data_IF_004156651925
#
_entry.id   IF_004156651925
#
_cell.length_a   1.000
_cell.length_b   1.000
_cell.length_c   1.000
_cell.angle_alpha   90.00
_cell.angle_beta   90.00
_cell.angle_gamma   90.00
#
_symmetry.space_group_name_H-M   'P 1'
#
loop_
_entity.id
_entity.type
_entity.pdbx_description
1 polymer ?
#
# COMPACT_ATOMS: atom_id res chain seq x y z
N UNK A 1 -9.13 23.26 -0.23
CA UNK A 1 -9.78 21.91 -1.12
C UNK A 1 -9.07 21.08 -0.26
N UNK A 2 -7.58 21.11 -0.55
CA UNK A 2 -6.21 20.12 0.72
C UNK A 2 -6.74 20.22 2.22
N UNK A 3 -7.25 21.48 3.04
CA UNK A 3 -7.46 21.58 4.07
C UNK A 3 -8.91 20.49 4.35
N UNK A 4 -10.01 21.16 3.47
CA UNK A 4 -11.04 20.37 3.50
C UNK A 4 -11.15 18.78 3.61
N UNK A 5 -10.37 18.25 2.49
CA UNK A 5 -9.92 16.94 2.69
C UNK A 5 -8.98 16.15 3.80
N UNK A 6 -8.29 16.80 4.04
CA UNK A 6 -7.41 16.41 5.49
C UNK A 6 -8.65 16.53 6.96
N UNK A 7 -9.38 17.53 6.87
CA UNK A 7 -10.12 17.30 8.21
C UNK A 7 -11.14 16.67 8.01
N UNK A 8 -11.48 15.95 6.78
CA UNK A 8 -12.35 15.14 6.69
C UNK A 8 -11.78 13.63 6.63
N UNK A 9 -10.63 13.75 6.56
CA UNK A 9 -9.75 12.29 6.82
C UNK A 9 -9.81 12.10 8.57
N UNK A 10 -9.34 13.05 8.94
CA UNK A 10 -8.99 13.46 10.43
C UNK A 10 -10.31 13.00 11.52
N UNK A 11 -11.63 13.43 11.15
CA UNK A 11 -12.79 13.15 11.17
C UNK A 11 -13.35 11.74 10.78
N UNK A 12 -12.71 11.01 9.69
CA UNK A 12 -13.25 9.56 9.61
C UNK A 12 -12.10 9.05 10.61
N UNK A 13 -11.29 8.92 10.92
CA UNK A 13 -10.02 8.43 11.92
C UNK A 13 -10.61 8.58 13.33
N UNK A 14 -11.02 9.52 13.39
CA UNK A 14 -11.75 9.90 14.91
C UNK A 14 -12.83 9.39 14.90
N UNK A 15 -14.23 8.62 14.11
CA UNK A 15 -15.50 8.01 13.87
C UNK A 15 -14.84 6.89 14.13
N UNK A 16 -14.01 6.64 13.58
CA UNK A 16 -13.80 4.76 13.14
C UNK A 16 -12.90 4.62 14.82
N UNK A 17 -12.44 5.33 14.79
CA UNK A 17 -11.49 4.78 16.32
C UNK A 17 -12.72 5.09 17.63
N UNK A 18 -13.41 5.60 17.73
CA UNK A 18 -14.48 5.67 18.55
C UNK A 18 -15.47 4.71 18.23
N UNK A 19 -15.83 3.82 17.03
CA UNK A 19 -16.29 2.61 16.31
C UNK A 19 -15.44 1.67 17.30
N UNK A 20 -14.42 1.69 17.45
CA UNK A 20 -13.42 0.31 17.39
C UNK A 20 -13.52 0.55 19.03
N UNK A 21 -13.51 1.33 19.59
CA UNK A 21 -13.19 1.61 21.15
C UNK A 21 -14.59 0.80 21.32
N UNK A 22 -15.60 0.91 21.52
CA UNK A 22 -17.24 0.54 21.76
C UNK A 22 -16.43 -0.77 21.53
N UNK A 23 -16.46 -1.11 20.38
CA UNK A 23 -16.27 -2.77 20.19
C UNK A 23 -15.22 -3.56 21.15
N UNK A 24 -14.03 -2.97 21.48
CA UNK A 24 -12.94 -3.32 22.51
C UNK A 24 -14.09 -3.20 23.86
N UNK A 25 -14.43 -2.38 24.29
CA UNK A 25 -14.80 -2.00 25.67
C UNK A 25 -15.91 -2.93 25.74
N UNK A 26 -17.22 -3.48 25.21
CA UNK A 26 -17.91 -4.36 24.56
C UNK A 26 -17.22 -5.87 25.32
N UNK A 27 -16.08 -5.73 24.21
CA UNK A 27 -15.47 -7.40 24.18
C UNK A 27 -14.74 -7.47 26.30
N UNK A 28 -14.87 -6.60 27.07
CA UNK A 28 -13.94 -6.19 28.43
C UNK A 28 -15.37 -6.22 29.22
N UNK A 29 -16.46 -6.21 28.65
CA UNK A 29 -17.90 -5.87 29.71
C UNK A 29 -18.48 -7.21 29.30
N UNK A 30 -17.97 -7.91 28.30
CA UNK A 30 -18.67 -9.36 28.26
C UNK A 30 -17.39 -10.39 29.07
N UNK A 31 -16.42 -10.11 29.58
CA UNK A 31 -15.64 -10.73 30.47
C UNK A 31 -16.87 -10.92 31.72
N UNK A 32 -16.72 -12.17 31.65
CA UNK A 32 -17.32 -12.13 33.03
C UNK A 32 -17.15 -13.79 34.08
N UNK A 33 -16.73 -13.42 35.19
CA UNK A 33 -16.98 -15.00 36.36
C UNK A 33 -18.26 -15.70 36.49
N UNK A 34 -17.74 -16.64 36.48
CA UNK A 34 -18.97 -17.53 36.59
C UNK A 34 -18.92 -17.96 37.88
N UNK A 35 -18.38 -17.69 39.20
CA UNK A 35 -17.99 -18.23 40.08
C UNK A 35 -16.86 -19.37 40.88
N UNK A 36 -16.22 -19.81 39.45
CA UNK A 36 -15.59 -20.71 39.62
C UNK A 36 -14.24 -20.46 38.59
N UNK A 37 -14.76 -19.89 37.87
CA UNK A 37 -13.41 -19.17 36.65
C UNK A 37 -13.75 -17.82 35.92
N UNK A 38 -12.68 -16.93 36.18
CA UNK A 38 -12.76 -15.90 34.94
C UNK A 38 -13.16 -16.37 33.50
N UNK A 39 -13.89 -15.96 32.88
CA UNK A 39 -13.65 -15.74 31.30
C UNK A 39 -13.04 -14.76 30.67
N UNK A 40 -11.93 -14.92 29.82
CA UNK A 40 -11.14 -14.25 29.23
C UNK A 40 -11.87 -14.03 27.84
N UNK A 41 -12.05 -12.55 27.22
CA UNK A 41 -12.29 -12.18 25.69
C UNK A 41 -11.64 -12.84 25.14
N UNK A 42 -11.90 -13.31 23.61
CA UNK A 42 -11.03 -13.81 22.38
C UNK A 42 -10.35 -12.62 21.97
N UNK A 43 -9.26 -13.25 22.25
CA UNK A 43 -7.92 -13.05 21.05
C UNK A 43 -8.69 -12.42 20.01
N UNK A 44 -8.63 -13.07 19.01
CA UNK A 44 -9.47 -13.07 17.97
C UNK A 44 -10.36 -12.73 17.86
N UNK A 45 -11.58 -12.01 18.20
CA UNK A 45 -12.78 -11.14 18.19
C UNK A 45 -11.61 -9.68 18.55
N UNK A 46 -11.03 -9.01 19.33
CA UNK A 46 -10.16 -8.00 19.41
C UNK A 46 -9.27 -7.98 18.01
N UNK A 47 -8.64 -9.05 17.38
CA UNK A 47 -7.32 -8.89 16.28
C UNK A 47 -9.16 -8.37 15.02
N UNK A 48 -10.06 -9.33 15.31
CA UNK A 48 -10.93 -8.61 14.04
C UNK A 48 -11.49 -7.35 14.36
N UNK A 49 -11.40 -6.81 15.19
CA UNK A 49 -11.90 -4.92 15.74
C UNK A 49 -10.99 -4.49 14.67
N UNK A 50 -9.45 -4.38 15.52
CA UNK A 50 -8.53 -3.75 15.03
C UNK A 50 -8.12 -3.90 12.96
N UNK A 51 -8.31 -4.99 12.71
CA UNK A 51 -8.53 -5.17 11.27
C UNK A 51 -9.77 -4.80 10.24
N UNK A 52 -10.74 -4.61 10.87
CA UNK A 52 -12.11 -4.43 10.56
C UNK A 52 -11.96 -2.69 10.92
N UNK A 53 -11.07 -2.00 11.74
CA UNK A 53 -10.94 -0.71 11.82
C UNK A 53 -10.45 -0.21 10.70
N UNK A 54 -9.34 -1.01 9.92
CA UNK A 54 -8.19 -0.22 9.28
C UNK A 54 -8.88 -0.47 7.30
N UNK A 55 -9.62 -1.53 7.91
CA UNK A 55 -9.84 -1.72 6.20
C UNK A 55 -11.57 -0.74 6.07
N UNK A 56 -12.35 -0.38 7.58
CA UNK A 56 -13.10 0.56 7.52
C UNK A 56 -12.57 1.97 7.08
N UNK A 57 -11.11 2.13 8.06
CA UNK A 57 -10.96 3.39 7.59
C UNK A 57 -10.65 3.80 5.90
N UNK A 58 -9.94 2.88 5.39
CA UNK A 58 -9.23 2.51 4.07
C UNK A 58 -10.37 2.79 3.20
N UNK A 59 -11.11 2.29 3.20
CA UNK A 59 -13.11 2.48 2.78
C UNK A 59 -13.28 3.80 2.62
N UNK A 60 -13.57 4.73 3.46
CA UNK A 60 -14.08 5.57 3.84
C UNK A 60 -13.16 6.47 3.33
N UNK A 61 -12.14 6.37 3.52
CA UNK A 61 -10.74 7.30 3.10
C UNK A 61 -10.49 7.44 1.52
N UNK A 62 -10.97 6.12 0.80
CA UNK A 62 -10.81 6.12 -0.48
C UNK A 62 -12.34 6.70 -1.08
N UNK A 63 -13.40 6.85 -0.47
CA UNK A 63 -14.63 6.83 -0.77
C UNK A 63 -14.34 8.55 -0.69
N UNK A 64 -14.08 9.24 0.41
CA UNK A 64 -13.93 10.63 0.40
C UNK A 64 -12.89 11.15 -0.19
N UNK A 65 -11.64 10.80 -0.33
CA UNK A 65 -10.94 11.21 -1.65
C UNK A 65 -11.58 11.73 -3.43
N UNK A 66 -12.44 10.00 -3.49
CA UNK A 66 -13.11 10.12 -4.67
C UNK A 66 -14.79 11.07 -4.82
N UNK A 67 -15.00 11.56 -3.50
CA UNK A 67 -16.01 12.29 -3.43
C UNK A 67 -15.69 14.19 -3.71
N UNK A 68 -14.35 14.08 -2.98
CA UNK A 68 -14.07 15.59 -3.12
C UNK A 68 -12.80 15.97 -4.08
N UNK A 69 -12.33 14.87 -4.80
CA UNK A 69 -10.81 15.18 -5.89
C UNK A 69 -12.24 14.65 -7.30
N UNK A 70 -13.01 14.89 -7.64
CA UNK A 70 -14.24 14.28 -8.49
C UNK A 70 -13.02 14.51 -10.15
N UNK A 71 -13.49 13.72 -10.87
CA UNK A 71 -13.17 14.25 -12.08
C UNK A 71 -14.28 15.29 -12.81
N UNK A 72 -12.95 15.97 -13.25
CA UNK A 72 -13.29 17.36 -13.26
C UNK A 72 -13.17 18.74 -12.50
N UNK A 73 -12.67 18.51 -11.02
CA UNK A 73 -12.30 18.91 -10.08
C UNK A 73 -10.59 19.33 -10.64
N UNK A 74 -10.42 20.77 -10.43
CA UNK A 74 -9.33 21.41 -10.36
C UNK A 74 -8.01 20.37 -9.88
N UNK A 75 -7.00 19.71 -10.92
CA UNK A 75 -6.23 18.97 -10.55
C UNK A 75 -5.46 19.53 -8.95
N UNK A 76 -4.91 18.49 -8.21
CA UNK A 76 -4.10 18.32 -6.74
C UNK A 76 -2.50 18.56 -7.44
N UNK A 77 -2.21 19.87 -6.51
CA UNK A 77 -1.35 20.10 -6.67
C UNK A 77 -0.31 19.18 -5.71
N UNK A 78 1.19 18.78 -6.27
CA UNK A 78 1.98 17.90 -5.83
C UNK A 78 2.23 18.32 -4.02
N UNK A 79 2.17 19.67 -3.69
CA UNK A 79 2.57 19.82 -2.43
C UNK A 79 1.52 19.46 -1.29
N UNK A 80 0.28 19.63 -1.97
CA UNK A 80 -0.97 19.47 -1.74
C UNK A 80 -1.17 17.53 -1.47
N UNK A 81 -1.09 17.21 -2.51
CA UNK A 81 -1.02 15.31 -2.20
C UNK A 81 0.11 14.91 -1.28
N UNK A 82 1.27 15.30 -1.36
CA UNK A 82 2.71 15.56 0.00
C UNK A 82 1.91 15.52 1.17
N UNK A 83 0.78 16.57 1.39
CA UNK A 83 0.21 17.30 2.88
C UNK A 83 -0.66 15.71 2.93
N UNK A 84 -1.77 15.51 2.18
CA UNK A 84 -2.83 14.47 2.30
C UNK A 84 -1.79 13.19 2.92
N UNK A 85 -0.81 12.80 1.50
CA UNK A 85 0.30 11.37 1.90
C UNK A 85 0.92 11.28 3.85
N UNK A 86 1.25 12.74 3.95
CA UNK A 86 1.99 12.55 5.43
C UNK A 86 1.03 12.08 6.50
N UNK A 87 -0.77 12.96 5.99
CA UNK A 87 -1.65 12.55 7.00
C UNK A 87 -1.82 11.15 6.84
N UNK A 88 -2.28 10.22 5.26
CA UNK A 88 -2.27 8.99 5.61
C UNK A 88 -1.51 8.10 6.13
N UNK A 89 -0.36 8.54 6.41
CA UNK A 89 1.01 7.89 7.08
C UNK A 89 0.83 7.66 8.38
N UNK A 90 0.12 8.93 9.05
CA UNK A 90 0.18 9.19 10.22
C UNK A 90 -1.04 8.21 10.86
N UNK A 91 -1.85 8.37 9.80
CA UNK A 91 -3.59 7.79 10.53
C UNK A 91 -2.95 6.37 10.39
N UNK A 92 -1.90 5.72 9.31
CA UNK A 92 -1.82 4.29 9.46
C UNK A 92 -0.47 4.03 10.29
N UNK A 93 0.14 4.59 10.85
CA UNK A 93 1.48 4.45 11.41
C UNK A 93 1.13 3.51 11.77
N UNK A 94 2.58 2.32 11.85
CA UNK A 94 2.67 0.99 12.50
C UNK A 94 2.30 1.12 14.41
N UNK A 95 2.88 2.04 14.51
CA UNK A 95 3.10 2.67 16.55
C UNK A 95 1.74 2.88 16.84
N UNK A 96 0.79 3.19 15.76
CA UNK A 96 -0.79 3.29 16.62
C UNK A 96 -1.45 1.96 16.95
N UNK A 97 -0.85 0.84 16.13
CA UNK A 97 -1.73 -0.52 16.39
C UNK A 97 -1.02 -1.65 17.11
N UNK A 98 0.18 -1.46 16.43
CA UNK A 98 1.31 -3.19 16.93
C UNK A 98 1.74 -3.69 18.21
N UNK A 99 0.79 -2.32 19.40
CA UNK A 99 0.72 -2.74 20.90
C UNK A 99 -0.71 -2.95 21.06
N UNK A 100 -1.26 -2.61 20.67
CA UNK A 100 -3.39 -2.71 20.46
C UNK A 100 -3.12 -4.24 21.24
N UNK A 101 -2.57 -5.65 21.22
CA UNK A 101 -2.92 -6.79 21.82
C UNK A 101 -2.19 -6.77 22.78
N UNK A 102 -1.07 -6.01 23.39
CA UNK A 102 -0.63 -6.28 24.57
C UNK A 102 -1.51 -5.83 25.02
N UNK A 103 -1.10 -4.46 25.05
CA UNK A 103 -2.65 -3.68 25.69
C UNK A 103 -3.52 -4.05 26.17
N UNK A 104 -4.78 -4.84 25.26
CA UNK A 104 -5.81 -5.68 25.44
C UNK A 104 -5.80 -6.81 26.43
N UNK A 105 -4.58 -7.18 26.43
CA UNK A 105 -4.50 -8.63 27.20
C UNK A 105 -3.86 -7.88 28.81
N UNK A 106 -3.09 -6.94 28.96
CA UNK A 106 -2.63 -6.21 30.29
C UNK A 106 -3.79 -5.88 30.83
N UNK A 107 -5.20 -4.98 30.24
CA UNK A 107 -6.12 -4.38 30.90
C UNK A 107 -7.41 -6.10 31.16
N UNK A 108 -7.59 -6.63 30.46
CA UNK A 108 -7.52 -8.13 30.38
C UNK A 108 -7.74 -8.74 31.84
N UNK A 109 -6.38 -8.52 32.23
CA UNK A 109 -5.35 -9.39 32.92
C UNK A 109 -5.07 -8.63 34.63
N UNK A 110 -5.42 -7.55 34.12
CA UNK A 110 -6.48 -6.38 35.49
C UNK A 110 -7.67 -6.36 35.81
N UNK A 111 -8.58 -6.84 34.50
CA UNK A 111 -9.90 -6.67 35.35
C UNK A 111 -9.88 -8.38 36.07
N UNK A 112 -9.31 -9.57 35.22
CA UNK A 112 -9.38 -10.94 35.71
C UNK A 112 -8.87 -10.94 37.15
N UNK A 113 -7.68 -10.65 37.34
CA UNK A 113 -6.67 -10.38 39.44
C UNK A 113 -7.81 -9.41 39.99
N UNK A 114 -9.21 -8.87 40.21
CA UNK A 114 -10.21 -8.73 40.65
C UNK A 114 -10.95 -9.57 41.26
N UNK A 115 -11.28 -10.64 40.22
CA UNK A 115 -12.41 -11.63 40.46
C UNK A 115 -11.84 -13.29 41.01
N UNK A 116 -10.28 -13.49 39.98
CA UNK A 116 -9.33 -14.21 40.28
C UNK A 116 -8.12 -14.21 41.06
N UNK A 117 -7.80 -14.18 42.40
CA UNK A 117 -6.28 -13.67 42.92
C UNK A 117 -5.27 -14.45 42.03
N UNK A 118 -5.69 -15.33 41.64
CA UNK A 118 -4.04 -16.40 41.27
C UNK A 118 -4.43 -16.51 39.82
N UNK A 119 -5.39 -15.53 38.67
CA UNK A 119 -5.18 -15.56 37.82
C UNK A 119 -4.27 -15.32 36.74
N UNK A 120 -3.42 -16.26 35.93
CA UNK A 120 -2.31 -16.34 35.32
C UNK A 120 -2.51 -16.67 33.77
N UNK A 121 -2.47 -16.00 33.05
CA UNK A 121 -2.30 -16.24 31.59
C UNK A 121 -0.74 -16.78 30.89
N UNK A 122 -0.47 -17.74 30.33
CA UNK A 122 0.27 -18.03 29.54
C UNK A 122 1.17 -17.53 28.96
N UNK A 123 2.46 -17.17 29.52
CA UNK A 123 2.81 -16.13 28.65
C UNK A 123 3.45 -16.45 27.55
N UNK A 124 4.20 -18.13 27.42
CA UNK A 124 4.40 -18.41 25.91
C UNK A 124 3.25 -18.74 24.51
N UNK A 125 1.60 -18.75 25.15
CA UNK A 125 0.63 -18.28 24.06
C UNK A 125 0.34 -16.57 23.38
N UNK A 126 0.78 -16.12 25.16
CA UNK A 126 0.17 -14.64 24.40
C UNK A 126 1.14 -14.10 23.61
N UNK A 127 2.57 -14.46 23.40
CA UNK A 127 4.07 -13.87 22.68
C UNK A 127 3.23 -14.46 21.37
N UNK A 128 2.79 -15.84 21.21
CA UNK A 128 1.90 -16.32 19.37
C UNK A 128 1.14 -15.60 19.00
N UNK A 129 0.37 -15.18 20.23
CA UNK A 129 -0.91 -14.16 19.48
C UNK A 129 -0.22 -13.12 19.05
N UNK A 130 0.17 -12.27 20.24
CA UNK A 130 1.11 -11.29 19.73
C UNK A 130 1.69 -11.09 18.74
N UNK A 131 2.30 -11.89 17.93
CA UNK A 131 3.57 -11.95 16.95
C UNK A 131 2.26 -12.36 16.17
N UNK A 132 1.47 -13.22 15.62
CA UNK A 132 0.68 -13.22 14.98
C UNK A 132 -0.46 -12.00 14.56
N UNK A 133 -1.13 -11.86 15.69
CA UNK A 133 -1.58 -10.33 15.64
C UNK A 133 -0.55 -8.78 14.93
N UNK A 134 0.44 -8.45 15.72
CA UNK A 134 1.64 -7.76 14.65
C UNK A 134 1.84 -8.02 13.25
N UNK A 135 2.39 -9.00 12.56
CA UNK A 135 1.76 -9.12 11.54
C UNK A 135 1.07 -9.00 10.58
N UNK A 136 -0.56 -9.72 10.91
CA UNK A 136 -1.48 -9.17 10.56
C UNK A 136 -2.19 -7.93 9.86
N UNK A 137 -1.63 -7.08 11.78
CA UNK A 137 -1.68 -5.26 11.09
C UNK A 137 -0.93 -5.12 10.40
N UNK A 138 0.55 -5.07 11.17
CA UNK A 138 1.28 -4.22 9.41
C UNK A 138 1.32 -4.60 7.90
N UNK A 139 0.97 -6.08 7.94
CA UNK A 139 0.33 -6.74 6.50
C UNK A 139 -0.85 -5.39 5.75
N UNK A 140 -1.77 -5.41 6.77
CA UNK A 140 -3.10 -4.51 6.73
C UNK A 140 -2.94 -3.27 6.33
N UNK A 141 -1.74 -2.35 7.24
CA UNK A 141 -1.29 -1.38 7.62
C UNK A 141 -0.79 -0.71 5.88
N UNK A 142 -0.05 -1.59 5.67
CA UNK A 142 0.79 -1.68 4.15
C UNK A 142 0.10 -1.69 3.21
N UNK A 143 -0.84 -2.72 3.24
CA UNK A 143 -2.26 -2.99 2.41
C UNK A 143 -2.56 -1.62 2.15
N UNK A 144 -3.46 -0.71 3.29
CA UNK A 144 -4.15 0.25 3.34
C UNK A 144 -3.79 1.44 2.85
N UNK A 145 -2.18 1.90 3.41
CA UNK A 145 -1.52 2.86 2.84
C UNK A 145 -1.26 3.05 1.11
N UNK A 146 -0.90 1.36 0.73
CA UNK A 146 -0.34 1.49 -0.85
C UNK A 146 -1.97 1.75 -1.29
N UNK A 147 -3.25 1.22 -1.07
CA UNK A 147 -4.03 1.47 -2.19
C UNK A 147 -4.73 3.03 -2.18
N UNK A 148 -4.54 3.41 -0.77
CA UNK A 148 -4.34 4.54 -0.78
C UNK A 148 -3.94 5.81 -1.44
N UNK A 149 -2.40 5.84 -1.45
CA UNK A 149 -1.58 6.28 -2.39
C UNK A 149 -1.58 5.99 -3.45
N UNK A 150 -1.80 4.86 -3.88
CA UNK A 150 -2.34 4.44 -5.94
C UNK A 150 -3.19 5.53 -6.19
N UNK A 151 -4.61 5.55 -5.03
CA UNK A 151 -5.66 6.20 -5.51
C UNK A 151 -5.51 7.34 -5.65
N UNK A 152 -4.59 8.37 -4.76
CA UNK A 152 -4.49 9.89 -4.42
C UNK A 152 -3.49 10.31 -5.80
N UNK A 153 -2.57 9.15 -6.01
CA UNK A 153 -1.67 9.44 -7.43
C UNK A 153 -2.29 9.44 -8.69
N UNK A 154 -3.35 9.41 -8.81
CA UNK A 154 -4.40 8.64 -10.01
C UNK A 154 -5.14 10.04 -10.26
N UNK A 155 -5.08 10.79 -8.70
CA UNK A 155 -5.60 12.27 -8.79
C UNK A 155 -4.84 13.45 -9.39
N UNK A 156 -2.96 13.38 -8.98
CA UNK A 156 -2.06 14.12 -9.45
C UNK A 156 -1.86 13.87 -11.08
N UNK A 157 -2.01 12.45 -11.49
CA UNK A 157 -1.82 12.62 -13.08
C UNK A 157 -2.53 12.80 -14.01
N UNK A 158 -3.66 13.11 -13.72
CA UNK A 158 -4.90 14.07 -14.29
C UNK A 158 -4.80 15.26 -14.90
N UNK A 159 -3.47 15.61 -14.38
CA UNK A 159 -3.15 17.23 -14.93
C UNK A 159 -2.90 17.05 -15.90
N UNK A 160 -3.90 18.10 -16.95
CA UNK A 160 -3.78 18.26 -17.81
C UNK A 160 -2.72 18.83 -18.61
N UNK A 161 -1.35 19.04 -17.93
CA UNK A 161 -0.07 19.60 -18.63
C UNK A 161 0.72 18.33 -18.66
N UNK A 162 0.82 17.09 -18.18
CA UNK A 162 1.91 16.51 -18.08
C UNK A 162 1.84 15.20 -19.54
N UNK A 163 1.01 15.57 -20.20
CA UNK A 163 0.60 14.19 -21.18
C UNK A 163 1.59 13.56 -22.04
N UNK A 164 2.89 14.45 -22.02
CA UNK A 164 4.00 13.65 -23.02
C UNK A 164 4.57 12.90 -22.19
N UNK A 165 5.08 13.00 -20.71
CA UNK A 165 5.86 11.61 -19.59
C UNK A 165 5.01 10.30 -19.24
N UNK A 166 3.32 10.49 -19.12
CA UNK A 166 2.63 9.79 -18.64
C UNK A 166 2.46 9.03 -19.87
N UNK A 167 2.01 9.38 -21.07
CA UNK A 167 1.91 8.02 -22.06
C UNK A 167 3.63 7.35 -22.67
N UNK A 168 4.73 7.39 -22.37
CA UNK A 168 5.96 6.59 -22.03
C UNK A 168 5.39 5.73 -20.99
N UNK A 169 5.38 5.99 -19.84
CA UNK A 169 5.07 5.62 -18.84
C UNK A 169 3.58 4.02 -19.08
N UNK A 170 2.47 4.70 -19.30
CA UNK A 170 1.00 3.61 -19.50
C UNK A 170 1.82 2.89 -21.41
N UNK A 171 2.16 3.15 -21.76
CA UNK A 171 3.20 1.83 -23.04
C UNK A 171 3.92 1.50 -22.18
N UNK A 172 4.92 1.26 -21.17
CA UNK A 172 5.71 0.59 -20.85
C UNK A 172 5.45 -0.57 -20.19
N UNK A 173 3.87 0.26 -18.58
CA UNK A 173 3.16 -0.58 -17.91
C UNK A 173 2.26 -1.93 -18.95
N UNK A 174 1.98 -1.41 -19.93
CA UNK A 174 1.44 -2.41 -21.19
C UNK A 174 2.42 -3.57 -21.68
N UNK A 175 3.54 -2.80 -21.75
CA UNK A 175 4.72 -3.71 -22.78
C UNK A 175 5.02 -4.62 -21.60
N UNK A 176 5.62 -4.38 -19.96
CA UNK A 176 5.55 -4.78 -18.92
C UNK A 176 4.64 -6.32 -18.55
N UNK A 177 3.22 -5.94 -18.78
CA UNK A 177 2.58 -6.86 -18.83
C UNK A 177 1.93 -7.97 -19.85
N UNK A 178 2.98 -7.83 -20.66
CA UNK A 178 3.19 -9.34 -21.84
C UNK A 178 4.14 -10.06 -20.73
N UNK A 179 3.96 -11.27 -20.56
CA UNK A 179 4.77 -12.55 -20.13
C UNK A 179 6.09 -12.38 -19.83
N UNK A 180 6.93 -12.26 -18.84
CA UNK A 180 8.58 -11.67 -18.61
C UNK A 180 9.31 -12.57 -19.99
N UNK A 181 8.51 -13.58 -20.11
CA UNK A 181 8.92 -14.56 -21.50
C UNK A 181 9.30 -13.89 -23.07
N UNK A 182 8.16 -12.90 -23.32
CA UNK A 182 8.42 -12.28 -24.41
C UNK A 182 9.23 -11.13 -24.43
N UNK A 183 8.83 -10.34 -23.40
CA UNK A 183 10.22 -9.26 -23.29
C UNK A 183 11.98 -9.49 -23.09
N UNK A 184 12.26 -10.97 -22.98
CA UNK A 184 13.57 -11.45 -23.18
C UNK A 184 13.59 -11.93 -24.51
N UNK A 185 12.83 -12.11 -25.13
CA UNK A 185 12.41 -12.63 -26.68
C UNK A 185 12.66 -11.35 -27.06
N UNK A 186 12.05 -10.62 -27.48
CA UNK A 186 12.38 -9.19 -28.14
C UNK A 186 13.35 -8.62 -27.88
N UNK A 187 14.45 -8.57 -26.67
CA UNK A 187 15.35 -8.11 -26.13
C UNK A 187 16.67 -8.65 -27.08
N UNK A 188 16.44 -9.98 -27.15
CA UNK A 188 17.15 -10.65 -28.00
C UNK A 188 17.05 -10.63 -29.19
N UNK A 189 15.84 -11.05 -30.22
CA UNK A 189 15.25 -10.48 -31.05
C UNK A 189 15.94 -9.15 -31.62
N UNK A 190 15.99 -7.89 -30.79
CA UNK A 190 16.69 -6.61 -31.22
C UNK A 190 18.05 -6.60 -31.12
N UNK A 191 18.51 -7.52 -30.20
CA UNK A 191 20.24 -7.50 -30.43
C UNK A 191 20.53 -8.27 -31.35
N UNK A 192 19.95 -9.69 -31.70
CA UNK A 192 20.19 -10.47 -32.91
C UNK A 192 20.21 -9.57 -34.53
N UNK A 193 19.18 -8.43 -34.09
CA UNK A 193 18.43 -7.96 -35.51
C UNK A 193 20.19 -6.86 -35.59
N UNK A 194 20.09 -6.18 -34.45
CA UNK A 194 21.18 -4.99 -34.47
C UNK A 194 22.46 -5.40 -35.14
N UNK A 195 22.91 -6.67 -34.68
CA UNK A 195 23.80 -7.27 -34.88
C UNK A 195 23.78 -8.24 -36.67
N UNK A 196 22.90 -8.46 -37.18
CA UNK A 196 22.42 -8.84 -38.31
C UNK A 196 22.75 -7.65 -39.07
N UNK A 197 22.27 -6.27 -39.02
CA UNK A 197 22.53 -5.39 -39.29
C UNK A 197 23.75 -4.51 -39.08
N UNK A 198 24.50 -4.91 -38.44
CA UNK A 198 26.28 -4.55 -38.06
C UNK A 198 26.94 -5.46 -39.23
N UNK A 199 26.29 -6.44 -38.82
CA UNK A 199 27.37 -7.83 -40.02
C UNK A 199 27.01 -7.72 -41.41
N UNK A 200 25.75 -6.96 -42.36
CA UNK A 200 25.80 -6.64 -43.40
C UNK A 200 26.61 -5.39 -43.65
N UNK A 201 26.42 -4.33 -42.94
CA UNK A 201 27.24 -3.22 -43.03
C UNK A 201 29.15 -3.58 -43.01
N UNK A 202 29.62 -3.91 -42.22
CA UNK A 202 30.51 -4.81 -42.06
C UNK A 202 30.56 -5.81 -44.01
N UNK A 203 30.05 -6.17 -44.29
CA UNK A 203 30.07 -7.25 -45.05
C UNK A 203 30.84 -6.69 -46.48
N UNK A 204 32.02 -7.11 -47.01
CA UNK A 204 32.37 -6.79 -48.49
C UNK A 204 31.59 -6.66 -49.48
N UNK A 205 30.20 -7.40 -49.53
CA UNK A 205 29.44 -7.23 -50.50
C UNK A 205 28.73 -5.85 -50.44
N UNK A 206 28.43 -5.27 -49.41
CA UNK A 206 27.71 -4.36 -49.06
C UNK A 206 28.78 -3.10 -49.15
N UNK A 207 29.62 -3.34 -48.41
CA UNK A 207 30.93 -2.36 -49.11
C UNK A 207 30.98 -1.96 -50.52
N UNK A 208 31.22 -3.00 -51.56
CA UNK A 208 31.38 -3.07 -53.21
C UNK A 208 30.26 -2.64 -53.59
N UNK A 209 28.81 -3.16 -52.72
CA UNK A 209 27.93 -2.27 -53.35
C UNK A 209 27.39 -0.46 -53.33
N UNK A 210 28.11 -0.32 -52.30
CA UNK A 210 28.00 1.83 -51.95
C UNK A 210 28.79 2.09 -52.80
N UNK A 211 30.22 1.16 -52.95
CA UNK A 211 31.28 1.79 -53.73
C UNK A 211 30.67 1.94 -55.30
N UNK A 212 29.65 1.05 -55.62
CA UNK A 212 28.94 0.59 -56.92
C UNK A 212 28.39 1.83 -57.01
N UNK A 213 27.81 2.86 -56.27
CA UNK A 213 27.26 3.95 -56.49
C UNK A 213 27.68 5.13 -55.92
N UNK A 214 29.31 5.29 -55.98
CA UNK A 214 30.01 5.94 -55.91
C UNK A 214 30.13 7.06 -53.96
N UNK A 215 29.92 5.99 -53.20
CA UNK A 215 30.10 6.60 -51.83
C UNK A 215 31.53 5.37 -51.81
N UNK A 216 32.84 5.70 -52.06
CA UNK A 216 34.23 5.68 -51.29
C UNK A 216 34.12 6.17 -49.70
N UNK A 217 34.00 4.95 -48.93
CA UNK A 217 34.77 5.73 -47.52
C UNK A 217 35.89 5.42 -47.81
N UNK A 218 36.01 6.92 -47.93
CA UNK A 218 37.96 7.46 -47.93
C UNK A 218 37.96 7.54 -46.19
N UNK A 219 39.19 6.56 -46.33
CA UNK A 219 39.99 6.75 -44.89
C UNK A 219 40.56 8.10 -45.16
N UNK A 220 40.57 9.13 -44.53
CA UNK A 220 41.20 10.85 -44.19
C UNK A 220 41.50 10.13 -42.95
N UNK A 221 42.61 10.08 -42.50
CA UNK A 221 43.46 9.97 -41.41
C UNK A 221 43.25 9.09 -40.27
#
# INVERSE_FOLDING_TARGET
>A
MTDILKTRLEAIDADCESAAKIEVDELYDNAYHDGSKFHVPSPQAAEQIWLKLIARKEHEFVQEMARILKPGSPALSKEAASNIEGTVDDVFADNRYVERMQDFYREVSRKALLHEPSFEMEAKRLDLLDSTYRAGVSDALHKARRNIHAKLESYVQKQPGIAGETDFFSQWRQYSSLSPWRSIVTIVLLSLTSYLIAFIIASEAFQEFLERFGWSGGTGL
#
